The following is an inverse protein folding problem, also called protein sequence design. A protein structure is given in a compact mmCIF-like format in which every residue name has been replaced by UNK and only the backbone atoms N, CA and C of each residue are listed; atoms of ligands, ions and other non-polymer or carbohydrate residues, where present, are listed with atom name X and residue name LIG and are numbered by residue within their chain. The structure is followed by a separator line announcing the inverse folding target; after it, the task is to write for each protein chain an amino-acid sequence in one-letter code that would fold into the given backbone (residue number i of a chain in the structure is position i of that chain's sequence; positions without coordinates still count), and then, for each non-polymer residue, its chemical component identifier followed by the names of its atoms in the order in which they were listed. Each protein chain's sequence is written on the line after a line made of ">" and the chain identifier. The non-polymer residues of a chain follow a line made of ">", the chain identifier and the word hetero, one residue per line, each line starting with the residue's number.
data_IF_889801617492
#
_entry.id   IF_889801617492
#
_cell.length_a   1.000
_cell.length_b   1.000
_cell.length_c   1.000
_cell.angle_alpha   90.00
_cell.angle_beta   90.00
_cell.angle_gamma   90.00
#
_symmetry.space_group_name_H-M   'P 1'
#
loop_
_entity.id
_entity.type
_entity.pdbx_description
1 polymer ?
#
# COMPACT_ATOMS: atom_id res chain seq x y z
N UNK A 1 -49.00 23.52 3.12
CA UNK A 1 -47.93 24.25 3.97
C UNK A 1 -47.85 23.15 4.31
N UNK A 2 -46.61 22.12 4.02
CA UNK A 2 -45.24 22.28 4.50
C UNK A 2 -44.89 22.24 5.73
N UNK A 3 -44.33 21.37 5.98
CA UNK A 3 -42.81 21.52 6.15
C UNK A 3 -42.46 19.73 5.82
N UNK A 4 -41.19 19.01 4.93
CA UNK A 4 -40.57 18.18 4.95
C UNK A 4 -39.13 18.51 5.94
N UNK A 5 -39.39 17.74 6.96
CA UNK A 5 -37.60 17.81 7.63
C UNK A 5 -37.14 16.81 7.10
N UNK A 6 -35.94 17.62 6.04
CA UNK A 6 -34.85 17.25 5.47
C UNK A 6 -33.66 17.17 6.23
N UNK A 7 -32.60 16.23 6.60
CA UNK A 7 -31.51 16.22 5.90
C UNK A 7 -30.59 16.65 7.20
N UNK A 8 -29.70 15.69 7.99
CA UNK A 8 -28.22 15.87 8.11
C UNK A 8 -28.00 15.59 9.58
N UNK A 9 -27.15 14.99 10.11
CA UNK A 9 -26.65 15.22 11.02
C UNK A 9 -25.33 16.27 10.84
N UNK A 10 -25.41 17.29 11.71
CA UNK A 10 -24.75 18.07 11.49
C UNK A 10 -22.83 17.38 12.22
N UNK A 11 -21.83 17.41 11.04
CA UNK A 11 -20.70 17.07 11.68
C UNK A 11 -19.87 18.41 11.87
N UNK A 12 -19.70 18.27 13.09
CA UNK A 12 -19.28 19.57 13.87
C UNK A 12 -17.90 18.91 13.73
N UNK A 13 -17.13 19.10 12.81
CA UNK A 13 -15.91 19.20 13.19
C UNK A 13 -14.75 20.64 12.25
N UNK A 14 -14.41 21.40 13.19
CA UNK A 14 -13.50 22.61 12.71
C UNK A 14 -12.63 22.12 13.20
N UNK A 15 -11.54 21.55 12.52
CA UNK A 15 -9.90 21.93 11.88
C UNK A 15 -9.50 23.04 12.46
N UNK A 16 -9.45 23.61 13.83
CA UNK A 16 -9.16 25.60 13.72
C UNK A 16 -7.62 25.08 14.20
N UNK A 17 -6.33 25.55 13.42
CA UNK A 17 -4.97 25.78 13.40
C UNK A 17 -4.30 24.84 13.75
N UNK A 18 -4.09 23.62 13.41
CA UNK A 18 -3.08 22.92 13.09
C UNK A 18 -1.95 23.57 12.14
N UNK A 19 -1.02 24.64 12.92
CA UNK A 19 0.17 24.98 12.30
C UNK A 19 1.59 24.13 12.14
N UNK A 20 1.46 23.67 11.06
CA UNK A 20 2.92 22.70 11.05
C UNK A 20 3.88 23.54 10.58
N UNK A 21 4.60 23.70 11.19
CA UNK A 21 6.25 24.45 10.99
C UNK A 21 7.30 23.90 10.08
N UNK A 22 7.37 23.61 9.12
CA UNK A 22 8.39 23.17 8.74
C UNK A 22 9.23 23.98 8.32
N UNK A 23 10.77 23.50 9.75
CA UNK A 23 11.91 24.56 9.56
C UNK A 23 12.67 23.87 8.35
N UNK A 24 13.11 24.69 7.73
CA UNK A 24 14.03 24.38 6.65
C UNK A 24 15.42 24.73 6.83
N UNK A 25 16.83 24.25 7.29
CA UNK A 25 17.49 25.11 7.74
C UNK A 25 18.89 25.37 7.06
N UNK A 26 18.63 24.83 5.37
CA UNK A 26 19.41 24.82 4.25
C UNK A 26 18.62 25.20 3.09
N UNK A 27 19.80 26.52 2.33
CA UNK A 27 19.37 27.24 1.72
C UNK A 27 19.59 27.05 0.15
N UNK A 28 20.40 25.64 0.15
CA UNK A 28 21.29 25.31 -1.12
C UNK A 28 19.59 24.06 -1.62
N UNK A 29 18.72 23.75 -1.16
CA UNK A 29 17.42 23.23 -1.68
C UNK A 29 16.57 23.79 -2.62
N UNK A 30 16.65 23.11 -3.60
CA UNK A 30 15.77 23.64 -5.03
C UNK A 30 14.36 23.04 -5.15
N UNK A 31 13.90 21.92 -4.03
CA UNK A 31 11.85 22.09 -3.96
C UNK A 31 11.92 21.12 -2.49
N UNK A 32 10.63 21.48 -2.07
CA UNK A 32 10.27 20.54 -1.18
C UNK A 32 9.03 19.80 -1.34
N UNK A 33 9.47 18.63 -1.45
CA UNK A 33 7.66 18.13 -1.33
C UNK A 33 7.04 17.70 -0.43
N UNK A 34 5.63 18.10 -0.16
CA UNK A 34 4.79 18.33 1.26
C UNK A 34 3.78 17.46 0.74
N UNK A 35 4.05 16.38 1.49
CA UNK A 35 2.62 15.36 1.54
C UNK A 35 1.31 15.54 2.51
N UNK A 36 0.00 15.56 2.37
CA UNK A 36 -0.61 15.96 3.79
C UNK A 36 -2.02 14.92 3.60
N UNK A 37 -1.94 14.09 4.41
CA UNK A 37 -2.92 12.90 4.38
C UNK A 37 -3.83 13.43 5.55
N UNK A 38 -5.00 13.50 5.01
CA UNK A 38 -5.88 14.01 6.06
C UNK A 38 -7.09 12.66 6.06
N UNK A 39 -7.76 12.52 7.13
CA UNK A 39 -8.86 11.11 7.31
C UNK A 39 -8.31 10.10 8.79
N UNK A 40 -9.48 9.67 8.94
CA UNK A 40 -9.44 8.60 9.88
C UNK A 40 -8.12 7.42 9.72
N UNK A 41 -7.62 6.91 10.93
CA UNK A 41 -7.12 5.88 10.59
C UNK A 41 -7.78 5.12 11.07
N UNK A 42 -7.71 3.53 10.01
CA UNK A 42 -7.73 2.29 10.64
C UNK A 42 -6.66 1.59 10.62
N UNK A 43 -7.04 0.20 10.85
CA UNK A 43 -6.65 -0.82 10.92
C UNK A 43 -6.51 -1.85 10.05
N UNK A 44 -5.62 -2.82 9.70
CA UNK A 44 -5.31 -4.08 9.16
C UNK A 44 -4.70 -4.99 10.04
N UNK A 45 -5.10 -6.43 10.39
CA UNK A 45 -4.03 -7.93 10.45
C UNK A 45 -3.62 -8.10 9.43
N UNK A 46 -2.40 -7.78 9.35
CA UNK A 46 -1.58 -8.91 8.28
C UNK A 46 -1.26 -10.23 9.08
N UNK A 47 -1.21 -11.61 8.66
CA UNK A 47 -0.82 -12.66 9.01
C UNK A 47 0.51 -12.66 8.34
N UNK A 48 1.52 -13.49 8.84
CA UNK A 48 2.80 -14.22 8.51
C UNK A 48 2.95 -14.67 8.55
N UNK A 49 3.67 -15.99 8.34
CA UNK A 49 4.18 -17.07 8.16
C UNK A 49 5.71 -17.44 8.88
N UNK A 50 6.56 -18.28 9.51
CA UNK A 50 7.49 -18.20 9.64
C UNK A 50 8.59 -17.94 8.15
N UNK A 51 9.91 -17.76 7.67
CA UNK A 51 10.39 -17.68 7.10
C UNK A 51 10.32 -16.56 5.70
N UNK A 52 10.05 -16.30 4.17
CA UNK A 52 9.86 -15.22 3.72
C UNK A 52 8.63 -15.53 3.31
N UNK A 53 7.96 -13.99 3.11
CA UNK A 53 6.47 -13.52 3.18
C UNK A 53 6.82 -12.05 2.08
N UNK A 54 5.58 -12.11 1.30
CA UNK A 54 5.29 -11.10 0.76
C UNK A 54 4.21 -9.90 1.37
N UNK A 55 4.82 -8.91 1.53
CA UNK A 55 4.37 -7.78 2.43
C UNK A 55 4.06 -6.92 1.38
N UNK A 56 2.98 -5.47 1.87
CA UNK A 56 3.24 -3.92 1.64
C UNK A 56 2.67 -3.46 2.28
N UNK A 57 2.07 -1.96 1.90
CA UNK A 57 2.05 -1.31 2.93
C UNK A 57 0.80 -0.68 2.00
N UNK A 58 -0.87 -0.81 2.97
CA UNK A 58 -2.11 -0.59 2.24
C UNK A 58 -2.28 0.65 3.03
N UNK A 59 -1.02 1.50 3.90
CA UNK A 59 -2.13 2.90 4.34
C UNK A 59 -0.63 3.70 4.10
N UNK A 60 -1.49 5.08 4.59
CA UNK A 60 -0.28 6.14 4.51
C UNK A 60 -0.48 6.71 6.27
N UNK A 61 1.14 6.63 6.43
CA UNK A 61 1.95 6.32 7.67
C UNK A 61 2.96 7.86 8.09
N UNK A 62 2.96 7.78 8.80
CA UNK A 62 3.69 8.45 9.70
C UNK A 62 5.19 8.18 9.48
N UNK A 63 4.98 7.05 10.11
CA UNK A 63 6.80 6.70 10.09
C UNK A 63 6.41 5.03 9.42
N UNK A 64 7.26 5.01 7.88
CA UNK A 64 7.37 3.72 7.07
C UNK A 64 8.23 3.12 7.45
N UNK A 65 9.03 2.83 8.45
CA UNK A 65 10.50 1.67 8.72
C UNK A 65 9.79 0.65 9.03
N UNK A 66 10.51 -0.42 8.22
CA UNK A 66 10.30 -1.58 8.76
C UNK A 66 10.16 -2.36 10.01
N UNK A 67 11.19 -1.03 11.18
CA UNK A 67 11.19 -1.89 12.61
C UNK A 67 9.89 -1.62 12.93
N UNK A 68 9.24 -0.27 12.36
CA UNK A 68 7.53 0.43 12.83
C UNK A 68 6.69 -0.37 12.12
N UNK A 69 6.66 -0.97 11.59
CA UNK A 69 5.29 -1.54 10.73
C UNK A 69 5.58 -2.94 11.09
N UNK A 70 6.69 -3.59 10.98
CA UNK A 70 6.81 -5.19 10.97
C UNK A 70 7.78 -5.63 12.31
N UNK A 71 7.87 -5.15 13.70
CA UNK A 71 8.78 -5.11 14.34
C UNK A 71 9.31 -6.65 14.92
N UNK A 72 8.68 -7.67 14.40
CA UNK A 72 8.85 -9.16 14.96
C UNK A 72 9.27 -9.77 13.34
N UNK A 73 9.71 -8.68 12.17
CA UNK A 73 10.51 -8.98 11.19
C UNK A 73 12.09 -9.32 11.45
N UNK A 74 13.03 -10.33 10.66
CA UNK A 74 14.62 -10.14 10.93
C UNK A 74 15.37 -8.82 10.26
N UNK A 75 15.70 -8.14 11.04
CA UNK A 75 16.27 -7.19 10.82
C UNK A 75 17.43 -7.19 8.97
N UNK A 76 17.45 -6.18 8.52
CA UNK A 76 17.72 -6.43 6.84
C UNK A 76 17.50 -7.48 6.35
N UNK A 77 15.94 -7.77 6.24
CA UNK A 77 15.80 -8.70 5.21
C UNK A 77 14.35 -8.28 4.74
N UNK A 78 14.06 -6.79 4.63
CA UNK A 78 12.96 -6.40 3.68
C UNK A 78 13.52 -5.79 2.25
N UNK A 79 13.12 -6.57 1.22
CA UNK A 79 13.87 -6.29 0.02
C UNK A 79 11.79 -5.93 -0.88
N UNK A 80 12.42 -5.03 -1.89
CA UNK A 80 11.77 -4.58 -2.92
C UNK A 80 12.62 -5.45 -4.39
N UNK A 81 11.76 -5.06 -5.53
CA UNK A 81 12.35 -5.55 -6.87
C UNK A 81 12.46 -4.55 -7.55
N UNK A 82 13.20 -4.28 -8.68
CA UNK A 82 13.82 -3.36 -9.39
C UNK A 82 14.52 -3.81 -10.55
N UNK A 83 14.21 -5.31 -10.94
CA UNK A 83 14.75 -6.00 -11.96
C UNK A 83 16.07 -6.65 -11.19
N UNK A 84 16.43 -6.46 -9.95
CA UNK A 84 17.07 -7.38 -8.66
C UNK A 84 16.47 -6.86 -7.66
N UNK A 85 16.71 -7.80 -6.90
CA UNK A 85 16.61 -7.92 -5.60
C UNK A 85 17.29 -6.83 -4.84
N UNK A 86 16.61 -5.52 -3.99
CA UNK A 86 16.86 -4.65 -3.56
C UNK A 86 16.83 -4.20 -2.03
N UNK A 87 17.65 -4.30 -0.98
CA UNK A 87 17.25 -3.89 0.11
C UNK A 87 16.70 -2.68 0.26
N UNK A 88 15.60 -2.86 1.34
CA UNK A 88 15.07 -1.11 1.84
C UNK A 88 15.19 -1.26 3.53
N UNK A 89 14.98 0.08 4.05
CA UNK A 89 14.89 0.05 5.23
C UNK A 89 12.74 0.58 5.85
N UNK A 90 12.26 0.73 4.86
CA UNK A 90 10.60 1.35 4.45
C UNK A 90 9.92 1.02 4.07
N UNK A 91 8.83 0.62 4.09
CA UNK A 91 7.66 0.35 2.93
C UNK A 91 7.25 2.27 2.21
N UNK A 92 6.91 1.34 1.25
CA UNK A 92 6.52 2.63 0.15
C UNK A 92 4.90 2.00 -0.19
N UNK A 93 4.10 2.92 0.03
CA UNK A 93 2.51 2.20 -0.79
C UNK A 93 2.89 1.79 -2.23
N UNK A 94 1.99 1.15 -2.66
CA UNK A 94 2.21 0.47 -4.09
C UNK A 94 3.12 -0.38 -4.22
N UNK A 95 4.51 -0.46 -3.72
CA UNK A 95 5.54 -1.32 -3.29
C UNK A 95 5.25 -2.74 -2.52
N UNK A 96 5.41 -3.89 -3.42
CA UNK A 96 5.54 -5.07 -2.28
C UNK A 96 7.10 -5.48 -2.10
N UNK A 97 7.02 -6.08 -1.09
CA UNK A 97 8.33 -6.85 -0.55
C UNK A 97 8.78 -7.79 -0.27
N UNK A 98 9.65 -8.56 -0.12
CA UNK A 98 9.88 -9.41 0.63
C UNK A 98 10.61 -9.25 2.12
N UNK A 99 9.82 -10.20 2.86
CA UNK A 99 10.50 -9.57 4.14
C UNK A 99 10.06 -10.70 4.99
N UNK A 100 11.48 -11.16 5.68
CA UNK A 100 11.33 -12.87 6.88
C UNK A 100 11.19 -12.57 8.02
N UNK A 101 10.37 -13.48 8.89
CA UNK A 101 10.29 -13.05 10.20
C UNK A 101 10.94 -14.67 10.82
N UNK A 102 10.80 -15.19 12.18
CA UNK A 102 11.81 -16.23 12.47
C UNK A 102 10.42 -17.36 13.45
N UNK A 103 9.04 -17.00 13.18
CA UNK A 103 7.77 -17.89 13.41
C UNK A 103 6.78 -16.58 12.51
N UNK A 104 5.49 -17.59 12.39
CA UNK A 104 4.28 -17.53 11.98
C UNK A 104 3.71 -16.36 13.27
N UNK A 105 2.69 -15.61 12.99
CA UNK A 105 2.25 -14.50 13.75
C UNK A 105 1.34 -13.66 13.14
N UNK A 106 1.22 -12.64 13.68
CA UNK A 106 0.32 -11.02 12.62
C UNK A 106 1.22 -9.69 13.28
N UNK A 107 1.19 -9.36 12.03
CA UNK A 107 0.94 -7.47 12.88
C UNK A 107 -0.20 -6.52 12.75
N UNK A 108 -0.45 -5.47 13.40
CA UNK A 108 -1.52 -4.52 13.15
C UNK A 108 -0.86 -3.06 12.46
N UNK A 109 -0.98 -2.87 11.20
CA UNK A 109 -0.97 -2.12 10.52
C UNK A 109 -2.11 -0.93 10.81
N UNK A 110 -1.40 0.12 11.13
CA UNK A 110 -2.25 1.18 11.52
C UNK A 110 -2.11 2.56 10.58
N UNK A 111 -2.96 3.33 9.85
CA UNK A 111 -2.71 4.82 9.20
C UNK A 111 -4.05 5.22 8.46
N UNK A 112 -3.70 5.92 7.49
CA UNK A 112 -4.63 7.22 6.55
C UNK A 112 -4.86 5.65 5.74
N UNK A 113 -6.19 5.28 5.35
CA UNK A 113 -6.70 4.27 4.07
C UNK A 113 -6.15 4.83 2.80
N UNK A 114 -5.18 3.98 2.14
CA UNK A 114 -5.04 3.97 0.97
C UNK A 114 -6.56 3.70 0.14
N UNK A 115 -7.04 4.60 -0.49
CA UNK A 115 -8.35 3.85 -1.73
C UNK A 115 -8.40 3.91 -2.75
N UNK A 116 -7.06 4.78 -3.27
CA UNK A 116 -6.50 3.61 -5.03
C UNK A 116 -4.80 4.35 -5.21
N UNK A 117 -4.50 3.73 -5.63
CA UNK A 117 -2.87 3.73 -6.58
C UNK A 117 -3.06 3.50 -7.78
N UNK A 118 -1.67 5.06 -8.59
CA UNK A 118 -1.74 4.61 -9.79
C UNK A 118 0.22 3.80 -9.63
N UNK A 119 0.32 2.80 -10.12
CA UNK A 119 1.69 2.22 -10.25
C UNK A 119 2.17 2.34 -11.34
N UNK A 120 3.43 2.58 -11.36
CA UNK A 120 4.54 2.40 -12.62
C UNK A 120 4.88 1.12 -12.91
N UNK A 121 4.67 0.09 -13.52
CA UNK A 121 5.36 -0.98 -14.22
C UNK A 121 6.29 -1.10 -15.32
N UNK A 122 7.42 -1.90 -14.98
CA UNK A 122 8.78 -2.30 -15.50
C UNK A 122 8.06 -3.54 -16.76
N UNK A 123 8.58 -3.63 -18.06
CA UNK A 123 8.54 -5.14 -18.26
C UNK A 123 9.45 -6.29 -17.73
N UNK A 124 8.36 -6.93 -17.81
CA UNK A 124 8.36 -8.43 -16.92
C UNK A 124 8.52 -8.13 -15.55
N UNK A 125 8.88 -9.10 -14.91
CA UNK A 125 8.19 -9.07 -12.70
C UNK A 125 8.25 -7.79 -12.12
N UNK A 126 7.12 -7.50 -11.62
CA UNK A 126 7.01 -6.37 -10.67
C UNK A 126 6.22 -6.91 -9.67
N UNK A 127 7.16 -6.22 -8.14
CA UNK A 127 6.38 -6.73 -6.79
C UNK A 127 5.99 -5.47 -6.08
N UNK A 128 4.51 -5.83 -6.24
CA UNK A 128 3.67 -4.44 -5.95
C UNK A 128 2.54 -4.94 -4.97
N UNK A 129 1.69 -3.93 -4.46
CA UNK A 129 0.53 -4.14 -3.15
C UNK A 129 -0.62 -3.56 -3.79
N UNK A 130 -1.87 -4.24 -2.94
CA UNK A 130 -3.08 -3.34 -2.89
C UNK A 130 -3.27 -2.25 -1.91
N UNK A 131 -4.30 -1.84 -2.14
CA UNK A 131 -5.05 -0.76 -0.74
C UNK A 131 -5.26 -1.21 0.35
N UNK A 132 -5.78 -0.43 0.71
CA UNK A 132 -6.94 -0.69 2.53
C UNK A 132 -8.08 -1.56 2.32
N UNK A 133 -7.93 -1.65 1.54
CA UNK A 133 -9.58 -2.73 1.32
C UNK A 133 -9.39 -4.54 0.18
N UNK A 134 -9.93 -5.50 0.48
CA UNK A 134 -9.71 -6.62 -0.60
C UNK A 134 -10.26 -6.02 -1.90
N UNK A 135 -9.45 -5.76 -3.06
CA UNK A 135 -9.78 -5.49 -4.32
C UNK A 135 -9.45 -6.52 -5.23
N UNK A 136 -10.34 -7.01 -6.28
CA UNK A 136 -10.29 -8.61 -7.46
C UNK A 136 -9.43 -7.59 -8.10
N UNK A 137 -8.46 -8.77 -8.93
CA UNK A 137 -7.21 -8.73 -9.83
C UNK A 137 -8.25 -7.91 -11.16
N UNK A 138 -9.88 -8.39 -11.49
CA UNK A 138 -10.37 -7.97 -12.08
C UNK A 138 -10.74 -6.54 -12.38
N UNK A 139 -10.50 -6.12 -11.40
CA UNK A 139 -10.96 -4.40 -10.79
C UNK A 139 -9.49 -3.80 -11.14
N UNK A 140 -8.52 -3.83 -11.24
CA UNK A 140 -7.51 -3.20 -11.63
C UNK A 140 -7.70 -3.02 -13.31
N UNK A 141 -7.58 -0.93 -13.19
CA UNK A 141 -7.79 -0.41 -14.35
C UNK A 141 -6.37 -0.42 -14.92
N UNK A 142 -6.26 -1.54 -16.23
CA UNK A 142 -5.07 -1.67 -17.34
C UNK A 142 -5.95 -1.25 -18.58
N UNK A 143 -6.27 0.32 -18.80
CA UNK A 143 -6.14 0.75 -20.00
C UNK A 143 -5.58 0.31 -21.43
N UNK A 144 -4.19 -0.02 -20.99
CA UNK A 144 -3.08 -0.37 -22.00
C UNK A 144 -2.53 -1.76 -22.51
N UNK A 145 -3.61 -2.90 -21.68
CA UNK A 145 -3.62 -4.00 -21.61
C UNK A 145 -2.00 -4.69 -21.35
N UNK A 146 -1.61 -4.37 -20.57
CA UNK A 146 0.43 -4.56 -20.56
C UNK A 146 0.33 -5.46 -19.03
N UNK A 147 -0.70 -5.60 -18.21
CA UNK A 147 -0.27 -6.76 -17.52
C UNK A 147 -1.11 -8.45 -18.13
N UNK A 148 -0.01 -9.12 -18.12
CA UNK A 148 -0.19 -10.30 -18.42
C UNK A 148 -1.27 -11.14 -18.30
N UNK A 149 -2.54 -11.68 -18.46
CA UNK A 149 -3.04 -12.44 -17.92
C UNK A 149 -2.83 -14.02 -17.19
N UNK A 150 -3.11 -13.63 -15.92
CA UNK A 150 -3.16 -15.20 -15.03
C UNK A 150 -1.64 -14.81 -14.06
N UNK A 151 -0.89 -13.80 -14.46
CA UNK A 151 0.49 -13.57 -13.48
C UNK A 151 0.70 -13.09 -11.89
N UNK A 152 -0.55 -12.61 -12.00
CA UNK A 152 -0.29 -12.18 -10.32
C UNK A 152 -0.57 -13.38 -9.30
N UNK A 153 0.84 -13.48 -8.53
CA UNK A 153 0.96 -14.37 -7.73
C UNK A 153 1.38 -13.86 -6.14
N UNK A 154 0.46 -14.38 -5.48
CA UNK A 154 1.18 -14.31 -4.09
C UNK A 154 2.04 -15.41 -3.43
N UNK A 155 2.40 -15.21 -1.91
CA UNK A 155 3.01 -16.14 -1.84
C UNK A 155 2.83 -16.67 0.09
N UNK A 156 2.53 -18.30 -0.01
CA UNK A 156 1.98 -18.73 1.05
C UNK A 156 2.77 -19.97 1.47
N UNK A 157 4.39 -20.02 1.46
CA UNK A 157 4.68 -20.88 1.53
C UNK A 157 5.24 -21.51 0.29
N UNK A 158 4.31 -21.60 -1.18
CA UNK A 158 4.44 -21.81 -2.56
C UNK A 158 4.45 -20.30 -3.18
N UNK A 159 4.14 -20.20 -4.54
CA UNK A 159 3.52 -18.96 -5.48
C UNK A 159 1.96 -19.63 -5.84
N UNK A 160 1.21 -18.83 -5.11
CA UNK A 160 -0.61 -19.12 -5.85
C UNK A 160 -0.77 -17.93 -6.24
N UNK A 161 -1.55 -18.38 -7.44
CA UNK A 161 -2.48 -17.59 -8.33
C UNK A 161 -3.55 -16.66 -7.20
N UNK A 162 -3.45 -15.24 -7.08
CA UNK A 162 -4.15 -14.42 -6.35
C UNK A 162 -5.61 -14.40 -7.56
N UNK A 163 -6.77 -14.10 -6.83
CA UNK A 163 -8.24 -13.49 -7.32
C UNK A 163 -8.48 -12.29 -6.79
N UNK A 164 -7.67 -11.92 -5.17
CA UNK A 164 -7.62 -10.92 -4.60
C UNK A 164 -6.93 -10.19 -4.02
N UNK A 165 -6.35 -8.81 -4.06
CA UNK A 165 -5.39 -8.43 -3.54
C UNK A 165 -5.93 -7.74 -2.10
N UNK A 166 -5.24 -8.56 -0.93
CA UNK A 166 -5.71 -8.43 0.37
C UNK A 166 -4.57 -7.60 0.67
N UNK A 167 -5.15 -6.27 1.49
CA UNK A 167 -3.97 -4.82 2.51
C UNK A 167 -3.27 -5.70 2.84
N UNK A 168 -2.13 -5.43 2.74
CA UNK A 168 -0.81 -5.92 3.52
C UNK A 168 -0.17 -6.72 3.17
N UNK A 169 -0.52 -7.37 1.62
CA UNK A 169 0.10 -8.85 1.30
C UNK A 169 0.94 -8.55 -0.43
N UNK A 170 1.47 -8.95 -0.27
CA UNK A 170 2.42 -8.36 -1.81
C UNK A 170 2.66 -9.42 -2.97
N UNK A 171 2.01 -9.01 -3.77
CA UNK A 171 1.89 -9.89 -4.99
C UNK A 171 2.98 -9.30 -5.81
N UNK A 172 3.77 -10.58 -6.96
CA UNK A 172 4.02 -10.53 -8.22
C UNK A 172 3.05 -10.28 -9.19
N UNK A 173 3.56 -9.35 -10.26
CA UNK A 173 2.52 -9.40 -11.46
C UNK A 173 3.33 -9.31 -12.42
N UNK A 174 3.57 -9.81 -13.53
CA UNK A 174 4.19 -9.82 -15.40
C UNK A 174 3.32 -8.71 -16.10
N UNK A 175 4.03 -7.76 -16.32
CA UNK A 175 3.79 -7.09 -17.41
C UNK A 175 4.22 -7.33 -18.62
N UNK A 176 4.05 -6.92 -19.91
CA UNK A 176 4.36 -7.08 -21.37
C UNK A 176 5.09 -6.42 -21.51
N UNK A 177 4.99 -4.61 -21.30
CA UNK A 177 5.87 -3.49 -21.51
C UNK A 177 5.60 -3.05 -20.34
N UNK A 178 6.59 -1.80 -20.41
CA UNK A 178 6.12 -0.83 -19.34
C UNK A 178 5.37 0.17 -19.54
N UNK A 179 4.87 0.48 -18.28
CA UNK A 179 3.39 1.63 -18.43
C UNK A 179 2.76 1.60 -17.26
N UNK A 180 2.16 2.20 -16.90
CA UNK A 180 0.42 2.49 -15.71
C UNK A 180 -0.34 1.69 -15.34
N UNK A 181 -0.57 0.87 -14.24
CA UNK A 181 -2.00 0.15 -13.90
C UNK A 181 -2.65 1.20 -12.83
N UNK A 182 -4.12 1.33 -12.81
CA UNK A 182 -4.77 1.74 -11.76
C UNK A 182 -5.98 0.96 -10.57
N UNK A 183 -5.16 0.78 -9.41
CA UNK A 183 -5.91 -0.13 -8.72
C UNK A 183 -7.36 1.02 -7.60
N UNK A 184 -7.92 0.94 -8.19
CA UNK A 184 -9.20 1.97 -7.23
C UNK A 184 -9.62 1.22 -6.33
N UNK A 185 -10.35 1.97 -5.41
CA UNK A 185 -11.16 0.84 -4.64
C UNK A 185 -12.89 1.29 -5.24
N UNK A 186 -13.11 -0.67 -5.74
CA UNK A 186 -14.50 -0.64 -6.21
C UNK A 186 -15.28 -0.93 -4.39
N UNK A 187 -15.38 0.44 -4.04
CA UNK A 187 -16.50 0.08 -3.57
C UNK A 187 -18.13 -1.24 -3.95
N UNK A 188 -17.78 -2.21 -3.76
CA UNK A 188 -19.13 -3.00 -4.41
C UNK A 188 -20.60 -2.17 -3.77
N UNK A 189 -21.19 -1.19 -4.39
CA UNK A 189 -22.05 -0.71 -3.93
C UNK A 189 -23.74 -1.35 -4.19
#
# INVERSE_FOLDING_TARGET
>A
HGEMDDFLPTLNYSIQDSIIWIDIPNWELQYINVEIYFGNTTTVEVEHNADWNLVGLPYYVGDGSVTNLFPESIDGTLFSFDGAYVISDTLVPGTGYWLRFESEGTTILNGIPIIWLTLGLDEGWNLITGISTPIDVSSILDSTEIIIPGTIYGYDGSYVQAEVLEPGKGYWLRAATEGAIVIPNTLNR
#
